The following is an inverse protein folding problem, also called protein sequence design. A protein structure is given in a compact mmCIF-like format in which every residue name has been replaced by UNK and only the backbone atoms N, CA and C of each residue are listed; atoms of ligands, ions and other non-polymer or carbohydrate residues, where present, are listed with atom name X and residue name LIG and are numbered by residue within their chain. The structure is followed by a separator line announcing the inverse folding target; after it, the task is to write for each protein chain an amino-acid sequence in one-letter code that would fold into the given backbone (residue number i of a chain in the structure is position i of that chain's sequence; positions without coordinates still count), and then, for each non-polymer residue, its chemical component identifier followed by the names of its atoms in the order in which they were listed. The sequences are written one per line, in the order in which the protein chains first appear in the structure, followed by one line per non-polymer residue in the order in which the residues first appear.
data_IF_182684562410
#
_entry.id   IF_182684562410
#
_cell.length_a   1.000
_cell.length_b   1.000
_cell.length_c   1.000
_cell.angle_alpha   90.00
_cell.angle_beta   90.00
_cell.angle_gamma   90.00
#
_symmetry.space_group_name_H-M   'P 1'
#
loop_
_entity.id
_entity.type
_entity.pdbx_description
1 polymer ?
#
# COMPACT_ATOMS: atom_id res chain seq x y z
N UNK A 1 -31.04 8.71 -2.79
CA UNK A 1 -29.93 8.11 -3.50
C UNK A 1 -28.52 8.67 -3.78
N UNK A 2 -27.54 7.91 -3.38
CA UNK A 2 -26.13 8.39 -3.51
C UNK A 2 -25.35 7.79 -4.28
N UNK A 3 -24.10 8.18 -4.81
CA UNK A 3 -23.57 7.73 -5.72
C UNK A 3 -22.10 7.20 -5.04
N UNK A 4 -21.24 7.52 -4.27
CA UNK A 4 -20.15 6.93 -3.59
C UNK A 4 -20.39 6.72 -1.63
N UNK A 5 -19.68 6.05 -1.72
CA UNK A 5 -19.15 5.32 -0.06
C UNK A 5 -19.17 6.81 1.15
N UNK A 6 -18.51 7.80 0.51
CA UNK A 6 -18.66 8.83 1.11
C UNK A 6 -20.03 9.78 1.04
N UNK A 7 -20.62 9.78 0.34
CA UNK A 7 -22.07 10.15 -0.06
C UNK A 7 -22.95 9.82 0.87
N UNK A 8 -22.81 8.29 0.92
CA UNK A 8 -23.68 7.32 1.44
C UNK A 8 -23.66 7.84 3.06
N UNK A 9 -22.54 7.64 3.41
CA UNK A 9 -22.09 7.59 4.79
C UNK A 9 -22.22 9.42 5.36
N UNK A 10 -21.80 10.34 4.51
CA UNK A 10 -22.33 11.72 4.65
C UNK A 10 -23.59 12.56 4.81
N UNK A 11 -25.07 11.04 4.08
CA UNK A 11 -26.36 10.99 4.41
C UNK A 11 -26.60 10.35 5.59
N UNK A 12 -25.27 9.75 6.21
CA UNK A 12 -26.01 8.70 7.19
C UNK A 12 -26.62 7.46 6.76
N UNK A 13 -26.10 6.96 5.56
CA UNK A 13 -26.34 5.40 5.43
C UNK A 13 -25.19 4.01 5.57
N UNK A 14 -25.40 3.60 6.01
CA UNK A 14 -24.61 2.38 6.48
C UNK A 14 -24.75 1.50 4.27
N UNK A 15 -23.93 1.81 4.03
CA UNK A 15 -23.84 0.48 2.69
C UNK A 15 -23.08 -1.15 2.91
N UNK A 16 -23.61 -1.99 1.34
CA UNK A 16 -23.19 -3.08 2.50
C UNK A 16 -21.56 -3.79 2.54
N UNK A 17 -20.53 -2.48 1.31
CA UNK A 17 -19.24 -2.82 1.85
C UNK A 17 -19.06 -1.65 3.19
N UNK A 18 -19.38 -1.19 3.80
CA UNK A 18 -19.20 -0.81 5.19
C UNK A 18 -19.50 -2.04 6.50
N UNK A 19 -20.32 -2.58 6.03
CA UNK A 19 -20.81 -3.26 6.50
C UNK A 19 -19.94 -4.86 6.46
N UNK A 20 -19.21 -5.18 5.76
CA UNK A 20 -18.28 -6.13 5.12
C UNK A 20 -16.96 -5.33 5.94
N UNK A 21 -16.27 -4.52 5.53
CA UNK A 21 -15.67 -3.81 6.46
C UNK A 21 -15.52 -3.96 7.71
N UNK A 22 -16.64 -3.64 8.26
CA UNK A 22 -16.77 -2.98 9.81
C UNK A 22 -16.80 -4.73 10.75
N UNK A 23 -17.39 -5.64 10.09
CA UNK A 23 -17.39 -7.07 10.77
C UNK A 23 -15.76 -7.56 10.68
N UNK A 24 -14.91 -6.92 9.28
CA UNK A 24 -13.67 -7.40 9.32
C UNK A 24 -12.96 -7.09 10.05
N UNK A 25 -12.80 -5.64 10.30
CA UNK A 25 -12.10 -4.62 11.37
C UNK A 25 -12.23 -4.59 12.60
N UNK A 26 -13.48 -5.91 13.22
CA UNK A 26 -14.40 -6.14 14.26
C UNK A 26 -14.72 -4.70 15.08
N UNK A 27 -15.25 -3.65 14.00
CA UNK A 27 -15.63 -1.97 14.58
C UNK A 27 -17.15 -2.55 14.58
N UNK A 28 -17.86 -1.04 15.24
CA UNK A 28 -19.67 -0.97 15.16
C UNK A 28 -19.64 -0.20 14.13
N UNK A 29 -20.40 -0.65 13.10
CA UNK A 29 -21.19 0.20 11.70
C UNK A 29 -20.90 1.40 11.70
N UNK A 30 -21.68 2.16 12.81
CA UNK A 30 -22.16 3.26 12.87
C UNK A 30 -21.05 4.21 13.16
N UNK A 31 -19.52 3.56 13.63
CA UNK A 31 -18.28 4.23 13.67
C UNK A 31 -17.71 4.19 12.80
N UNK A 32 -17.77 3.25 12.09
CA UNK A 32 -17.21 2.93 10.45
C UNK A 32 -17.12 4.25 9.95
N UNK A 33 -18.96 4.10 9.35
CA UNK A 33 -19.81 5.38 8.50
C UNK A 33 -19.03 6.63 9.21
N UNK A 34 -18.80 6.71 10.40
CA UNK A 34 -18.51 8.39 10.75
C UNK A 34 -17.37 8.48 10.36
N UNK A 35 -16.35 7.45 10.59
CA UNK A 35 -15.22 7.78 9.98
C UNK A 35 -14.64 7.80 8.47
N UNK A 36 -15.25 7.02 7.65
CA UNK A 36 -16.06 7.57 6.44
C UNK A 36 -17.04 9.06 6.02
N UNK A 37 -17.83 9.00 7.07
CA UNK A 37 -18.72 10.42 6.73
C UNK A 37 -17.39 11.93 6.77
N UNK A 38 -16.55 11.58 7.86
CA UNK A 38 -15.31 12.31 8.08
C UNK A 38 -14.45 12.20 7.09
N UNK A 39 -13.78 11.31 6.37
CA UNK A 39 -13.21 11.51 4.99
C UNK A 39 -11.68 10.62 5.56
N UNK A 40 -11.94 9.93 6.70
CA UNK A 40 -10.77 9.76 7.85
C UNK A 40 -10.51 8.12 7.55
N UNK A 41 -11.58 7.48 6.59
CA UNK A 41 -11.50 6.45 6.23
C UNK A 41 -11.89 6.31 4.82
N UNK A 42 -11.57 5.54 3.86
CA UNK A 42 -11.61 5.28 2.14
C UNK A 42 -12.07 3.71 2.05
N UNK A 43 -13.04 3.09 1.59
CA UNK A 43 -13.38 2.27 1.03
C UNK A 43 -13.23 2.28 -0.43
N UNK A 44 -12.34 2.32 -1.66
CA UNK A 44 -11.89 1.66 -2.68
C UNK A 44 -13.19 0.87 -3.53
N UNK A 45 -14.25 0.69 -3.91
CA UNK A 45 -15.10 0.09 -4.29
C UNK A 45 -16.14 0.46 -5.31
N UNK A 46 -15.21 -0.18 -6.52
CA UNK A 46 -15.76 0.41 -7.89
C UNK A 46 -16.89 -0.45 -8.17
N UNK A 47 -18.11 0.74 -8.54
CA UNK A 47 -19.61 -0.42 -9.11
C UNK A 47 -19.30 -0.81 -9.95
N UNK A 48 -18.46 -1.62 -11.00
CA UNK A 48 -17.63 -2.13 -11.93
C UNK A 48 -17.42 -3.77 -11.40
N UNK A 49 -16.17 -2.98 -9.85
CA UNK A 49 -15.94 -4.19 -9.98
C UNK A 49 -16.41 -5.11 -8.75
N UNK A 50 -17.70 -5.92 -9.32
CA UNK A 50 -18.57 -7.17 -8.67
C UNK A 50 -18.15 -8.40 -7.75
N UNK A 51 -16.94 -8.69 -8.11
CA UNK A 51 -16.04 -10.00 -7.30
C UNK A 51 -15.16 -9.42 -6.27
N UNK A 52 -15.17 -7.93 -5.99
CA UNK A 52 -14.44 -7.16 -4.68
C UNK A 52 -14.79 -8.05 -3.39
N UNK A 53 -13.68 -7.82 -2.55
CA UNK A 53 -13.88 -7.82 -0.99
C UNK A 53 -13.82 -7.28 -0.43
N UNK A 54 -14.53 -6.35 -0.44
CA UNK A 54 -14.28 -4.32 0.32
C UNK A 54 -13.40 -4.51 1.72
N UNK A 55 -12.13 -3.80 1.43
CA UNK A 55 -11.51 -3.17 2.22
C UNK A 55 -11.66 -2.24 2.39
N UNK A 56 -11.62 -1.63 4.04
CA UNK A 56 -10.99 0.29 4.51
C UNK A 56 -9.83 0.41 4.59
N UNK A 57 -9.25 1.79 4.56
CA UNK A 57 -7.86 2.09 4.73
C UNK A 57 -8.08 3.56 5.52
N UNK A 58 -7.50 3.77 6.44
CA UNK A 58 -7.41 4.60 7.60
C UNK A 58 -7.80 4.23 8.64
N UNK A 59 -8.51 5.43 9.45
CA UNK A 59 -7.85 6.23 11.10
C UNK A 59 -8.74 4.65 11.75
N UNK A 60 -7.74 4.08 12.78
CA UNK A 60 -8.28 2.91 13.65
C UNK A 60 -8.67 1.20 13.06
N UNK A 61 -8.02 1.54 11.77
CA UNK A 61 -8.43 -0.20 10.92
C UNK A 61 -6.74 -0.66 11.21
N UNK A 62 -6.78 -2.03 10.08
CA UNK A 62 -5.50 -2.55 10.26
C UNK A 62 -5.37 -1.76 9.38
N UNK A 63 -3.52 -1.94 9.22
CA UNK A 63 -3.00 -1.17 7.99
C UNK A 63 -3.09 -1.89 6.93
N UNK A 64 -3.41 -1.80 5.74
CA UNK A 64 -3.58 -2.38 5.03
C UNK A 64 -2.15 -2.84 4.19
N UNK A 65 -1.59 -3.39 2.96
CA UNK A 65 -0.78 -3.50 2.36
C UNK A 65 -1.05 -3.56 0.61
N UNK A 66 -0.41 -2.79 -0.09
CA UNK A 66 -0.10 -2.67 -1.15
C UNK A 66 0.97 -3.02 -2.07
N UNK A 67 0.46 -4.59 -3.30
CA UNK A 67 1.43 -5.02 -3.92
C UNK A 67 1.50 -4.26 -5.55
N UNK A 68 2.31 -3.95 -6.00
CA UNK A 68 2.88 -3.33 -7.75
C UNK A 68 3.02 -4.69 -7.64
N UNK A 69 2.13 -4.82 -9.16
CA UNK A 69 3.00 -5.67 -10.07
C UNK A 69 2.38 -5.00 -12.13
N UNK A 70 3.00 -5.45 -12.58
CA UNK A 70 2.76 -5.17 -14.07
C UNK A 70 3.88 -4.99 -15.11
N UNK A 71 3.46 -5.34 -16.22
CA UNK A 71 4.09 -5.56 -17.69
C UNK A 71 5.10 -4.35 -17.80
N UNK A 72 6.42 -4.28 -18.53
CA UNK A 72 7.07 -3.59 -19.15
C UNK A 72 7.80 -4.19 -20.39
N UNK A 73 8.11 -3.24 -20.98
CA UNK A 73 8.62 -3.25 -22.23
C UNK A 73 9.81 -4.97 -22.42
N UNK A 74 10.42 -4.91 -21.44
CA UNK A 74 11.21 -6.12 -21.82
C UNK A 74 11.06 -7.56 -20.77
N UNK A 75 9.40 -7.28 -20.32
CA UNK A 75 8.76 -8.15 -19.55
C UNK A 75 7.29 -7.86 -19.62
N UNK A 76 6.96 -9.13 -20.87
CA UNK A 76 5.47 -8.88 -21.32
C UNK A 76 4.36 -10.18 -21.06
N UNK A 77 5.12 -11.39 -20.22
CA UNK A 77 4.59 -12.01 -19.63
C UNK A 77 2.77 -12.01 -18.97
N UNK A 78 1.69 -11.84 -19.11
CA UNK A 78 0.53 -11.66 -18.53
C UNK A 78 0.67 -12.84 -17.62
N UNK A 79 0.51 -14.18 -17.60
CA UNK A 79 0.64 -15.26 -16.79
C UNK A 79 1.40 -15.69 -15.90
N UNK A 80 2.85 -14.83 -15.94
CA UNK A 80 3.64 -14.31 -14.49
C UNK A 80 3.04 -13.75 -13.83
N UNK A 81 2.43 -12.23 -14.74
CA UNK A 81 1.83 -11.39 -13.53
C UNK A 81 0.62 -11.77 -13.05
N UNK A 82 -0.37 -12.57 -13.66
CA UNK A 82 -1.02 -13.11 -12.50
C UNK A 82 -1.02 -14.15 -11.72
N UNK A 83 0.41 -15.09 -12.09
CA UNK A 83 0.98 -15.86 -10.77
C UNK A 83 1.71 -14.67 -9.28
N UNK A 84 1.91 -13.89 -9.46
CA UNK A 84 2.38 -12.95 -8.60
C UNK A 84 1.21 -12.10 -7.90
N UNK A 85 -0.11 -12.31 -8.60
CA UNK A 85 -1.37 -11.76 -7.95
C UNK A 85 -1.72 -12.50 -7.33
N UNK A 86 -1.93 -13.78 -7.70
CA UNK A 86 -2.34 -14.82 -7.07
C UNK A 86 -1.90 -15.42 -5.39
N UNK A 87 -0.33 -15.00 -5.63
CA UNK A 87 0.60 -15.06 -4.47
C UNK A 87 0.23 -13.69 -3.68
N UNK A 88 0.17 -12.90 -4.12
CA UNK A 88 0.24 -11.57 -3.36
C UNK A 88 -1.64 -11.82 -2.57
N UNK A 89 -2.76 -12.42 -3.18
CA UNK A 89 -4.05 -12.93 -2.76
C UNK A 89 -3.69 -13.79 -1.40
N UNK A 90 -3.21 -14.94 -1.82
CA UNK A 90 -2.46 -16.25 -0.86
C UNK A 90 -1.98 -15.89 0.43
N UNK A 91 -0.88 -14.48 0.29
CA UNK A 91 -0.41 -14.18 1.37
C UNK A 91 -0.81 -12.80 2.00
N UNK A 92 -2.37 -12.98 1.71
CA UNK A 92 -3.20 -12.02 2.58
C UNK A 92 -2.68 -10.13 1.88
N UNK A 93 -2.38 -9.82 0.30
CA UNK A 93 -2.48 -8.46 0.07
C UNK A 93 -3.84 -7.77 0.08
N UNK A 94 -3.99 -6.93 0.30
CA UNK A 94 -5.69 -6.08 0.21
C UNK A 94 -6.21 -5.70 -0.95
N UNK A 95 -4.52 -5.02 -1.36
CA UNK A 95 -4.83 -4.36 -2.77
C UNK A 95 -3.58 -4.86 -3.68
N UNK A 96 -3.74 -4.27 -4.87
CA UNK A 96 -2.81 -4.96 -6.21
C UNK A 96 -2.83 -3.31 -7.28
N UNK A 97 -1.65 -2.71 -6.89
CA UNK A 97 -1.90 -1.44 -8.14
C UNK A 97 -1.11 -1.91 -9.73
N UNK A 98 -1.90 -2.19 -10.73
CA UNK A 98 -1.36 -2.43 -11.78
C UNK A 98 -0.48 -0.96 -12.26
N UNK A 99 0.97 -1.61 -12.58
CA UNK A 99 1.80 -0.84 -13.23
C UNK A 99 2.61 -0.94 -14.22
N UNK A 100 1.80 -1.75 -15.36
CA UNK A 100 2.01 -2.07 -16.64
C UNK A 100 2.29 -0.18 -17.46
N UNK A 101 3.40 -0.67 -18.29
CA UNK A 101 3.81 -0.11 -18.79
C UNK A 101 4.01 -0.19 -20.73
N UNK A 102 3.59 -1.54 -20.50
CA UNK A 102 3.91 -2.04 -22.40
C UNK A 102 2.33 -3.01 -22.56
N UNK A 103 2.31 -3.04 -24.08
CA UNK A 103 1.25 -4.34 -23.92
C UNK A 103 -0.40 -4.33 -24.17
N UNK A 104 -1.13 -4.42 -24.16
CA UNK A 104 -2.75 -4.21 -23.71
C UNK A 104 -3.23 -4.37 -22.26
N UNK A 105 -2.85 -2.96 -21.90
CA UNK A 105 -3.13 -2.87 -20.90
C UNK A 105 -4.21 -2.88 -20.06
N UNK A 106 -5.58 -2.53 -20.99
CA UNK A 106 -7.04 -2.56 -20.91
C UNK A 106 -7.31 -4.28 -20.86
N UNK A 107 -6.78 -5.51 -21.61
CA UNK A 107 -7.17 -6.64 -21.38
C UNK A 107 -6.54 -6.79 -19.87
N UNK A 108 -5.37 -6.33 -19.39
CA UNK A 108 -4.89 -7.34 -17.82
C UNK A 108 -5.81 -6.26 -16.95
N UNK A 109 -5.91 -5.22 -17.28
CA UNK A 109 -6.72 -4.50 -16.24
C UNK A 109 -8.24 -4.63 -16.17
N UNK A 110 -8.76 -5.23 -17.36
CA UNK A 110 -10.10 -5.99 -16.99
C UNK A 110 -10.32 -7.36 -16.48
N UNK A 111 -9.05 -8.06 -16.77
CA UNK A 111 -8.76 -9.42 -15.91
C UNK A 111 -8.90 -9.33 -14.55
N UNK A 112 -8.20 -8.47 -14.10
CA UNK A 112 -7.95 -8.41 -12.58
C UNK A 112 -9.27 -7.54 -11.78
N UNK A 113 -9.85 -6.88 -12.60
CA UNK A 113 -11.29 -6.50 -11.72
C UNK A 113 -12.36 -7.03 -12.34
N UNK A 114 -11.83 -8.40 -12.94
CA UNK A 114 -13.53 -9.53 -12.90
C UNK A 114 -13.20 -10.69 -12.41
N UNK A 115 -11.20 -10.55 -12.12
CA UNK A 115 -11.06 -12.07 -10.82
C UNK A 115 -10.35 -12.00 -9.84
N UNK A 116 -9.78 -10.95 -9.51
CA UNK A 116 -9.05 -10.39 -8.36
C UNK A 116 -10.62 -9.89 -7.23
N UNK A 117 -10.29 -10.34 -6.04
CA UNK A 117 -10.98 -10.27 -4.83
C UNK A 117 -10.18 -8.58 -4.08
N UNK A 118 -9.35 -8.42 -4.33
CA UNK A 118 -8.19 -7.30 -4.09
C UNK A 118 -8.75 -6.15 -4.17
N UNK A 119 -8.53 -4.68 -3.52
CA UNK A 119 -8.98 -3.36 -4.36
C UNK A 119 -8.32 -3.33 -5.56
N UNK A 120 -8.17 -3.01 -6.91
CA UNK A 120 -7.05 -2.30 -7.89
C UNK A 120 -7.18 -1.41 -7.82
N UNK A 121 -5.86 -0.87 -7.62
CA UNK A 121 -5.10 0.39 -8.44
C UNK A 121 -4.75 0.50 -9.68
N UNK A 122 -4.63 1.87 -10.46
CA UNK A 122 -4.03 2.14 -11.70
C UNK A 122 -3.31 3.33 -11.68
N UNK A 123 -1.98 3.93 -12.34
CA UNK A 123 -1.44 4.74 -12.94
C UNK A 123 -2.03 5.66 -13.89
N UNK A 124 -3.41 6.37 -13.99
CA UNK A 124 -3.72 6.21 -15.94
C UNK A 124 -2.84 6.97 -16.66
N UNK A 125 -1.77 8.09 -15.89
CA UNK A 125 -0.62 8.65 -17.06
C UNK A 125 0.32 7.52 -17.57
N UNK A 126 0.41 6.52 -16.95
CA UNK A 126 1.21 5.25 -18.13
C UNK A 126 0.51 5.11 -18.98
N UNK A 127 -0.90 4.50 -19.07
CA UNK A 127 -1.72 4.32 -20.29
C UNK A 127 -1.89 5.56 -20.94
N UNK A 128 -1.82 6.44 -20.75
CA UNK A 128 -2.33 7.60 -21.78
C UNK A 128 -1.50 7.49 -22.90
N UNK A 129 -0.31 7.40 -23.11
CA UNK A 129 0.60 7.44 -24.15
C UNK A 129 0.40 6.17 -25.02
N UNK A 130 0.66 5.01 -23.92
CA UNK A 130 0.22 3.70 -25.32
C UNK A 130 -0.83 3.55 -25.58
N UNK A 131 -2.59 4.09 -24.57
CA UNK A 131 -3.70 3.93 -25.48
C UNK A 131 -3.51 4.87 -26.72
N UNK A 132 -3.36 6.09 -26.69
CA UNK A 132 -3.78 6.67 -27.31
C UNK A 132 -2.36 7.03 -29.02
N UNK A 133 -1.39 6.30 -28.73
CA UNK A 133 -0.02 5.56 -29.27
C UNK A 133 0.46 7.58 -30.19
N UNK A 134 0.79 7.91 -28.87
CA UNK A 134 0.88 9.44 -29.12
C UNK A 134 2.02 9.97 -28.45
N UNK A 135 2.82 10.66 -29.41
CA UNK A 135 4.20 11.25 -28.06
C UNK A 135 3.49 11.83 -27.21
N UNK A 136 3.97 11.80 -26.00
CA UNK A 136 3.84 12.41 -24.79
C UNK A 136 3.12 14.12 -24.79
N UNK A 137 4.23 14.87 -25.39
CA UNK A 137 3.82 16.11 -25.63
C UNK A 137 2.73 16.53 -27.14
N UNK A 138 2.45 15.54 -27.27
CA UNK A 138 1.54 15.64 -28.13
C UNK A 138 -0.27 15.41 -27.44
N UNK A 139 0.12 14.81 -26.51
CA UNK A 139 -1.17 14.39 -25.97
C UNK A 139 -1.99 16.13 -25.00
N UNK A 140 -3.12 15.61 -24.91
CA UNK A 140 -4.30 17.23 -24.91
C UNK A 140 -4.66 16.74 -23.34
N UNK A 141 -5.43 17.35 -22.85
CA UNK A 141 -5.99 17.00 -21.29
C UNK A 141 -7.33 16.42 -21.55
N UNK A 142 -8.01 16.12 -22.38
CA UNK A 142 -8.86 15.14 -22.84
C UNK A 142 -8.56 14.41 -23.28
N UNK A 143 -7.30 13.91 -23.76
CA UNK A 143 -6.64 12.42 -23.52
C UNK A 143 -6.57 11.75 -22.31
N UNK A 144 -6.01 12.77 -21.45
CA UNK A 144 -5.44 12.15 -19.89
C UNK A 144 -7.18 11.92 -19.60
N UNK A 145 -8.06 12.61 -19.41
CA UNK A 145 -9.86 12.29 -18.80
C UNK A 145 -10.09 11.25 -19.51
N UNK A 146 -10.50 11.19 -20.91
CA UNK A 146 -10.32 10.15 -21.73
C UNK A 146 -9.83 8.60 -20.84
N UNK A 147 -8.54 8.76 -20.44
CA UNK A 147 -7.96 7.68 -19.81
C UNK A 147 -8.43 7.32 -18.62
N UNK A 148 -8.39 8.08 -17.86
CA UNK A 148 -9.10 8.33 -16.28
C UNK A 148 -10.73 7.41 -16.55
N UNK A 149 -11.51 8.40 -17.33
CA UNK A 149 -12.74 7.13 -17.48
C UNK A 149 -12.90 5.99 -18.08
N UNK A 150 -12.00 5.75 -18.89
CA UNK A 150 -12.09 3.83 -19.38
C UNK A 150 -11.06 3.24 -18.18
N UNK A 151 -10.21 3.51 -17.55
CA UNK A 151 -10.07 2.91 -16.23
C UNK A 151 -11.21 2.69 -14.90
N UNK A 152 -12.18 3.76 -14.54
CA UNK A 152 -13.54 3.58 -14.05
C UNK A 152 -14.01 2.86 -14.66
N UNK A 153 -14.25 2.56 -16.06
CA UNK A 153 -15.18 1.96 -16.84
C UNK A 153 -14.82 0.42 -16.50
N UNK A 154 -13.43 -0.02 -16.63
CA UNK A 154 -12.95 -1.31 -16.45
C UNK A 154 -12.92 -1.61 -14.92
N UNK A 155 -13.60 -1.02 -13.71
CA UNK A 155 -13.93 -1.38 -12.44
C UNK A 155 -12.67 -1.41 -11.51
N UNK A 156 -11.74 -0.23 -11.81
CA UNK A 156 -10.72 0.26 -11.53
C UNK A 156 -11.24 0.81 -9.92
N UNK A 157 -10.60 0.52 -8.24
CA UNK A 157 -11.42 0.66 -6.96
C UNK A 157 -10.63 2.43 -6.94
N UNK A 158 -9.02 2.47 -7.20
CA UNK A 158 -8.81 3.50 -7.20
C UNK A 158 -7.42 3.78 -8.28
N UNK A 159 -7.42 5.36 -8.32
CA UNK A 159 -6.79 5.75 -9.22
C UNK A 159 -5.67 7.01 -8.60
N UNK A 160 -4.39 6.60 -9.18
CA UNK A 160 -3.00 7.19 -8.68
C UNK A 160 -2.96 8.95 -9.85
N UNK A 161 -3.12 9.65 -9.00
CA UNK A 161 -3.24 11.33 -10.25
C UNK A 161 -2.61 12.22 -9.34
N UNK A 162 -1.03 12.38 -10.12
CA UNK A 162 -0.26 13.23 -9.59
C UNK A 162 -0.60 15.00 -9.63
N UNK A 163 -1.83 15.43 -9.06
CA UNK A 163 -2.20 16.52 -9.32
C UNK A 163 -1.79 17.62 -8.80
N UNK A 164 -1.00 17.06 -7.46
CA UNK A 164 0.14 18.26 -6.75
C UNK A 164 0.99 19.41 -7.31
N UNK A 165 1.47 18.59 -8.39
CA UNK A 165 2.89 19.23 -8.84
C UNK A 165 2.27 20.52 -10.29
N UNK A 166 2.44 21.99 -10.05
CA UNK A 166 2.00 22.82 -11.10
C UNK A 166 3.37 23.50 -11.64
N UNK A 167 3.10 24.62 -12.31
CA UNK A 167 3.56 25.39 -13.15
C UNK A 167 4.66 26.14 -11.68
N UNK A 168 3.73 26.10 -10.44
CA UNK A 168 4.93 26.71 -9.32
C UNK A 168 5.97 25.75 -8.72
N UNK A 169 5.06 24.44 -8.75
CA UNK A 169 6.39 23.70 -8.64
C UNK A 169 7.32 23.53 -9.21
N UNK A 170 7.41 23.54 -10.50
CA UNK A 170 8.38 23.44 -11.43
C UNK A 170 9.12 24.56 -11.21
N UNK A 171 8.77 25.78 -10.90
CA UNK A 171 9.71 27.08 -10.81
C UNK A 171 10.77 26.89 -9.31
N UNK A 172 9.98 26.25 -8.26
CA UNK A 172 10.80 25.73 -7.17
C UNK A 172 11.61 24.80 -7.03
N UNK A 173 11.33 23.53 -8.23
CA UNK A 173 12.62 22.61 -8.46
C UNK A 173 13.41 22.70 -8.82
N UNK A 174 13.54 23.75 -9.83
CA UNK A 174 14.25 24.79 -10.43
C UNK A 174 15.37 25.10 -9.80
N UNK A 175 14.84 25.95 -8.62
CA UNK A 175 15.41 26.65 -7.72
C UNK A 175 15.99 26.04 -6.65
N UNK A 176 15.43 24.64 -5.85
CA UNK A 176 15.66 23.84 -4.51
C UNK A 176 17.08 23.17 -5.16
N UNK A 177 17.41 22.95 -6.45
CA UNK A 177 18.07 21.51 -6.90
C UNK A 177 18.33 20.37 -5.45
N UNK A 178 16.99 19.75 -5.30
CA UNK A 178 17.13 18.32 -4.72
C UNK A 178 18.24 17.47 -5.53
N UNK A 179 18.63 16.59 -4.68
CA UNK A 179 19.94 15.68 -5.43
C UNK A 179 19.22 14.85 -6.16
N UNK A 180 18.00 14.05 -6.33
CA UNK A 180 17.56 13.51 -7.25
C UNK A 180 16.13 13.82 -7.96
N UNK A 181 16.03 15.15 -7.36
CA UNK A 181 14.35 15.37 -7.88
C UNK A 181 13.53 14.67 -7.72
N UNK A 182 12.49 14.48 -9.01
CA UNK A 182 10.75 13.97 -9.39
C UNK A 182 11.73 12.55 -9.28
N UNK A 183 11.53 11.88 -8.44
CA UNK A 183 11.74 10.13 -8.90
C UNK A 183 10.43 9.64 -9.03
N UNK A 184 9.58 10.04 -8.89
CA UNK A 184 8.12 9.52 -8.97
C UNK A 184 7.93 9.48 -10.81
N UNK A 185 7.71 8.30 -11.26
CA UNK A 185 7.34 8.00 -12.73
C UNK A 185 6.48 8.97 -13.17
N UNK A 186 4.95 8.78 -12.57
CA UNK A 186 3.99 9.20 -12.90
C UNK A 186 4.29 10.70 -12.88
N UNK A 187 4.66 11.53 -11.99
CA UNK A 187 5.16 12.66 -11.58
C UNK A 187 6.25 13.44 -12.46
N UNK A 188 7.09 12.54 -13.11
CA UNK A 188 8.05 12.88 -13.52
C UNK A 188 7.31 12.90 -15.31
N UNK A 189 6.53 12.19 -16.13
CA UNK A 189 5.79 12.35 -16.98
C UNK A 189 4.75 13.92 -17.09
N UNK A 190 4.34 13.65 -16.32
CA UNK A 190 3.17 15.09 -15.93
C UNK A 190 4.56 16.34 -15.84
N UNK A 191 5.71 16.42 -15.20
CA UNK A 191 6.76 17.39 -15.00
C UNK A 191 6.93 17.75 -16.66
N UNK A 192 7.43 16.66 -17.10
CA UNK A 192 7.58 16.39 -18.70
C UNK A 192 6.66 16.57 -19.56
N UNK A 193 5.79 16.90 -19.48
CA UNK A 193 4.58 17.57 -20.46
C UNK A 193 4.01 18.67 -19.96
N UNK A 194 4.43 18.85 -19.27
CA UNK A 194 4.34 20.55 -18.45
C UNK A 194 5.09 21.48 -19.29
N UNK A 195 6.28 21.03 -19.01
CA UNK A 195 7.70 21.32 -19.28
C UNK A 195 8.09 21.55 -21.05
N UNK A 196 7.13 20.42 -21.45
CA UNK A 196 7.38 20.18 -23.78
C UNK A 196 6.29 21.59 -23.70
N UNK A 197 5.32 21.58 -23.28
CA UNK A 197 4.03 22.28 -23.55
C UNK A 197 3.88 23.62 -23.10
N UNK A 198 4.60 24.16 -22.26
CA UNK A 198 4.59 25.13 -21.36
C UNK A 198 3.00 25.17 -20.61
N UNK A 199 1.66 23.98 -20.93
CA UNK A 199 0.65 24.14 -20.18
C UNK A 199 0.79 23.98 -18.93
N UNK A 200 -0.12 24.18 -17.61
CA UNK A 200 -0.77 23.69 -16.81
C UNK A 200 -0.69 22.12 -16.88
N UNK A 201 -0.53 21.38 -15.61
CA UNK A 201 -0.63 20.29 -14.90
C UNK A 201 -2.54 19.66 -15.16
N UNK A 202 -2.69 19.12 -16.54
CA UNK A 202 -3.71 18.61 -16.42
C UNK A 202 -4.87 18.12 -15.84
N UNK A 203 -4.11 17.20 -14.55
CA UNK A 203 -5.26 16.80 -13.85
C UNK A 203 -5.06 18.20 -12.57
N UNK A 204 -4.43 18.87 -12.42
CA UNK A 204 -4.55 19.82 -11.33
C UNK A 204 -5.60 21.00 -12.28
N UNK A 205 -5.57 21.38 -13.25
CA UNK A 205 -6.59 22.37 -14.06
C UNK A 205 -7.66 21.69 -14.14
N UNK A 206 -8.04 20.57 -14.56
CA UNK A 206 -8.94 19.67 -15.00
C UNK A 206 -9.95 18.87 -13.44
N UNK A 207 -9.29 19.63 -12.39
CA UNK A 207 -9.70 18.41 -11.37
C UNK A 207 -11.22 17.83 -11.32
N UNK A 208 -11.91 19.58 -11.06
CA UNK A 208 -13.67 18.79 -11.08
C UNK A 208 -14.24 18.29 -12.10
N UNK A 209 -13.47 17.98 -13.26
CA UNK A 209 -14.29 16.96 -14.51
C UNK A 209 -13.85 15.78 -13.90
N UNK A 210 -12.48 15.44 -13.16
CA UNK A 210 -12.17 14.16 -12.92
C UNK A 210 -12.99 13.64 -11.62
N UNK A 211 -12.95 14.42 -10.68
CA UNK A 211 -14.26 14.53 -9.76
C UNK A 211 -15.55 14.22 -9.90
N UNK A 212 -15.82 14.23 -11.00
CA UNK A 212 -17.05 13.84 -11.99
C UNK A 212 -17.09 12.68 -12.55
N UNK A 213 -15.91 12.37 -12.90
CA UNK A 213 -15.68 10.89 -13.50
C UNK A 213 -15.94 9.78 -12.21
N UNK A 214 -14.94 10.63 -11.59
CA UNK A 214 -15.10 9.16 -10.46
C UNK A 214 -16.10 9.68 -9.56
N UNK A 215 -17.09 10.15 -9.36
CA UNK A 215 -18.29 10.00 -8.76
C UNK A 215 -19.06 9.03 -9.51
N UNK A 216 -19.24 8.87 -11.03
CA UNK A 216 -20.06 8.26 -11.46
C UNK A 216 -19.42 6.20 -11.25
N UNK A 217 -18.87 6.32 -11.35
CA UNK A 217 -18.08 4.56 -10.47
C UNK A 217 -17.83 4.60 -9.51
N UNK A 218 -17.80 5.52 -8.30
CA UNK A 218 -17.28 6.01 -6.91
C UNK A 218 -15.48 5.14 -7.13
N UNK A 219 -14.97 5.90 -7.72
CA UNK A 219 -13.89 5.45 -7.20
C UNK A 219 -13.04 6.42 -6.81
N UNK A 220 -12.31 5.93 -6.17
CA UNK A 220 -11.17 6.72 -4.65
C UNK A 220 -10.07 7.37 -5.42
N UNK A 221 -9.82 8.66 -5.38
CA UNK A 221 -8.68 9.06 -5.38
C UNK A 221 -7.34 9.18 -4.75
N UNK A 222 -6.80 8.27 -5.45
CA UNK A 222 -5.03 8.22 -4.53
C UNK A 222 -4.69 9.88 -4.94
N UNK A 223 -4.40 10.77 -4.74
CA UNK A 223 -3.50 11.91 -4.66
C UNK A 223 -1.95 11.99 -4.64
N UNK A 224 -1.13 11.43 -5.38
CA UNK A 224 0.33 11.13 -6.06
C UNK A 224 1.07 11.96 -5.65
N UNK A 225 2.09 11.99 -4.75
CA UNK A 225 3.07 12.45 -4.12
C UNK A 225 4.56 12.44 -5.53
N UNK A 226 4.53 13.17 -6.34
CA UNK A 226 5.33 13.40 -7.17
C UNK A 226 6.47 13.82 -6.80
N UNK A 227 6.52 14.44 -5.79
CA UNK A 227 8.30 15.20 -5.29
C UNK A 227 8.33 14.75 -3.87
N UNK A 228 8.13 13.34 -3.77
CA UNK A 228 8.56 12.05 -2.83
C UNK A 228 9.70 12.17 -2.88
N UNK A 229 10.09 12.05 -2.07
CA UNK A 229 11.70 11.99 -2.10
C UNK A 229 12.68 10.83 -2.32
N UNK A 230 13.56 10.36 -3.14
CA UNK A 230 14.11 9.49 -3.62
C UNK A 230 15.89 9.15 -3.04
N UNK A 231 16.00 9.65 -2.02
CA UNK A 231 17.05 9.57 -1.64
C UNK A 231 16.73 10.29 0.46
N UNK A 232 17.57 10.26 1.42
CA UNK A 232 17.17 10.54 2.82
C UNK A 232 17.54 12.05 2.60
N UNK A 233 18.81 13.00 1.59
CA UNK A 233 19.06 13.72 1.61
C UNK A 233 17.93 14.81 1.05
N UNK A 234 16.68 14.72 0.36
CA UNK A 234 15.83 14.99 -0.19
C UNK A 234 14.63 15.23 0.54
N UNK A 235 14.46 14.31 1.74
CA UNK A 235 13.81 14.28 2.66
C UNK A 235 13.08 15.30 3.20
N UNK A 236 11.70 15.83 3.22
CA UNK A 236 11.16 16.79 4.01
C UNK A 236 11.59 18.38 3.15
N UNK A 237 11.67 17.86 1.95
CA UNK A 237 12.19 19.25 1.16
C UNK A 237 11.08 20.60 1.31
N UNK A 238 11.40 21.30 0.59
CA UNK A 238 10.19 22.17 0.48
C UNK A 238 9.50 22.06 -0.73
N UNK A 239 9.80 20.80 -1.70
CA UNK A 239 9.09 20.63 -2.66
C UNK A 239 7.92 19.42 -2.18
N UNK A 240 8.83 18.49 -1.82
CA UNK A 240 7.19 17.66 -0.69
C UNK A 240 6.79 18.34 -0.25
N UNK A 241 6.44 19.42 1.01
CA UNK A 241 5.98 19.72 1.63
C UNK A 241 5.07 20.61 0.94
N UNK A 242 5.49 21.60 0.01
CA UNK A 242 4.64 22.50 -0.84
C UNK A 242 3.68 21.45 -1.43
N UNK A 243 3.81 20.30 -2.07
CA UNK A 243 3.05 19.52 -3.19
C UNK A 243 2.01 18.88 -1.86
N UNK A 244 2.11 18.90 -0.53
CA UNK A 244 1.57 18.02 0.41
C UNK A 244 0.54 19.02 0.82
N UNK A 245 1.16 20.11 1.20
CA UNK A 245 -0.31 21.54 1.58
C UNK A 245 -1.07 21.61 0.42
N UNK A 246 -0.94 21.07 -1.18
CA UNK A 246 -1.66 21.22 -2.15
C UNK A 246 -2.55 20.19 -2.15
N UNK A 247 -1.70 19.06 -2.27
CA UNK A 247 -2.93 17.92 -1.67
C UNK A 247 -3.99 17.95 -0.25
N UNK A 248 -3.18 18.67 0.15
CA UNK A 248 -4.59 18.96 1.22
C UNK A 248 -5.79 19.67 1.16
N UNK A 249 -5.65 20.65 0.02
CA UNK A 249 -6.31 21.62 -0.80
C UNK A 249 -7.11 20.98 -1.61
N UNK A 250 -6.73 20.10 -2.65
CA UNK A 250 -7.45 19.02 -3.49
C UNK A 250 -8.34 18.14 -2.88
N UNK A 251 -7.75 17.27 -1.23
CA UNK A 251 -8.61 16.64 -0.95
C UNK A 251 -10.18 17.53 -0.21
N UNK A 252 -9.89 18.89 0.09
CA UNK A 252 -11.28 19.20 0.68
C UNK A 252 -12.44 19.38 -0.71
N UNK A 253 -11.63 19.41 -1.83
CA UNK A 253 -12.50 19.74 -3.01
C UNK A 253 -12.97 18.00 -3.25
N UNK A 254 -12.25 17.54 -3.17
CA UNK A 254 -12.92 15.94 -3.59
C UNK A 254 -13.91 15.91 -2.58
N UNK A 255 -13.75 15.75 -1.32
CA UNK A 255 -14.75 15.84 -0.14
C UNK A 255 -16.25 16.34 -0.31
N UNK A 256 -15.73 17.61 -0.71
CA UNK A 256 -17.00 18.70 -0.96
C UNK A 256 -17.87 17.96 -1.87
N UNK A 257 -17.07 17.05 -2.88
CA UNK A 257 -17.68 16.54 -4.41
C UNK A 257 -18.19 14.91 -3.59
N UNK A 258 -17.63 14.84 -2.35
CA UNK A 258 -18.31 13.10 -2.26
C UNK A 258 -17.43 12.25 -2.34
N UNK A 259 -16.37 12.48 -3.13
CA UNK A 259 -15.16 11.41 -3.31
C UNK A 259 -14.44 11.17 -2.26
N UNK A 260 -13.69 9.83 -2.28
CA UNK A 260 -12.64 9.25 -1.69
C UNK A 260 -11.68 9.75 -1.81
N UNK A 261 -10.98 10.06 -0.61
CA UNK A 261 -9.49 10.39 -0.96
C UNK A 261 -8.27 9.01 -0.09
N UNK A 262 -7.43 9.14 -0.45
CA UNK A 262 -5.87 8.84 -0.01
C UNK A 262 -4.88 9.22 -0.68
N UNK A 263 -3.93 10.54 -0.19
CA UNK A 263 -3.05 10.44 0.17
C UNK A 263 -1.76 10.02 -0.38
N UNK A 264 -0.96 9.77 -1.23
CA UNK A 264 0.63 9.28 -1.67
C UNK A 264 1.39 10.18 -0.48
N UNK A 265 2.10 9.44 0.08
CA UNK A 265 3.64 10.32 0.83
C UNK A 265 4.87 9.46 0.70
N UNK A 266 5.87 9.84 1.48
CA UNK A 266 7.48 9.69 1.56
C UNK A 266 7.63 8.36 0.73
N UNK A 267 8.90 8.24 0.20
CA UNK A 267 9.90 7.63 -0.10
C UNK A 267 10.56 7.08 0.76
N UNK A 268 11.86 7.88 0.87
CA UNK A 268 12.88 7.51 0.99
C UNK A 268 13.30 8.72 2.33
N UNK A 269 12.97 8.22 3.87
CA UNK A 269 12.99 9.56 5.23
C UNK A 269 13.92 8.47 5.99
N UNK A 270 14.93 9.50 6.64
CA UNK A 270 15.10 8.89 7.80
C UNK A 270 14.11 8.91 8.78
N UNK A 271 14.65 8.01 9.81
CA UNK A 271 13.90 7.21 11.05
C UNK A 271 13.05 8.27 11.93
N UNK A 272 13.85 8.99 12.10
CA UNK A 272 13.80 10.41 13.23
C UNK A 272 13.37 11.64 12.90
N UNK A 273 12.66 11.18 11.20
CA UNK A 273 11.80 12.20 10.40
C UNK A 273 10.53 11.69 10.16
N UNK A 274 10.03 10.45 10.30
CA UNK A 274 9.05 9.69 9.86
C UNK A 274 7.80 10.26 11.15
N UNK A 275 7.65 10.35 11.79
CA UNK A 275 6.69 10.78 12.68
C UNK A 275 6.43 12.61 12.33
N UNK A 276 7.13 12.97 12.33
CA UNK A 276 6.48 14.56 11.91
C UNK A 276 6.24 14.61 10.06
N UNK A 277 6.48 13.25 9.47
CA UNK A 277 6.02 13.33 7.99
C UNK A 277 4.65 13.17 8.60
N UNK A 278 4.02 11.77 9.38
CA UNK A 278 2.55 11.74 9.80
C UNK A 278 1.96 12.79 10.09
N UNK A 279 1.92 13.53 10.76
CA UNK A 279 1.65 14.65 11.86
C UNK A 279 1.06 15.69 10.79
N UNK A 280 2.16 16.22 9.92
CA UNK A 280 1.95 17.48 8.77
C UNK A 280 1.15 16.92 7.74
N UNK A 281 1.22 15.67 7.57
CA UNK A 281 0.21 15.07 6.55
C UNK A 281 -1.35 15.07 7.37
N UNK A 282 -1.49 14.58 8.08
CA UNK A 282 -3.04 14.60 9.57
C UNK A 282 -3.40 15.54 9.05
N UNK A 283 -2.42 16.89 9.62
CA UNK A 283 -3.08 18.43 9.71
C UNK A 283 -3.39 19.05 8.43
N UNK A 284 -2.66 18.73 7.35
CA UNK A 284 -2.83 19.49 5.67
C UNK A 284 -3.56 18.65 5.50
N UNK A 285 -3.83 17.15 5.32
CA UNK A 285 -4.93 16.63 5.03
C UNK A 285 -5.86 16.27 5.25
N UNK A 286 -6.32 16.55 6.55
CA UNK A 286 -7.30 16.47 7.54
C UNK A 286 -7.99 15.33 8.28
N UNK A 287 -6.72 14.18 8.36
CA UNK A 287 -6.94 13.20 8.49
C UNK A 287 -6.83 11.89 7.33
N UNK A 288 -6.76 12.07 6.13
CA UNK A 288 -7.15 11.68 5.55
C UNK A 288 -6.16 10.17 5.58
N UNK A 289 -6.60 9.10 4.47
CA UNK A 289 -5.73 7.96 4.62
C UNK A 289 -4.51 8.09 4.00
N UNK A 290 -3.55 7.80 5.33
CA UNK A 290 -1.96 7.98 4.36
C UNK A 290 -1.55 6.61 3.85
N UNK A 291 -0.73 6.96 2.60
CA UNK A 291 -0.27 5.61 1.58
C UNK A 291 1.38 5.64 1.56
N UNK A 292 2.23 5.01 1.80
CA UNK A 292 3.17 5.36 2.30
C UNK A 292 4.48 4.82 1.35
N UNK A 293 5.41 4.86 0.50
CA UNK A 293 6.34 3.79 0.44
C UNK A 293 7.42 3.56 0.85
N UNK A 294 7.44 2.65 1.92
CA UNK A 294 8.01 1.99 2.96
C UNK A 294 7.68 2.92 3.93
N UNK A 295 8.48 3.85 4.71
CA UNK A 295 9.42 4.88 3.76
C UNK A 295 10.84 4.09 4.22
N UNK A 296 11.63 3.89 3.63
CA UNK A 296 13.12 3.55 3.09
C UNK A 296 14.09 4.71 4.66
N UNK A 297 14.56 3.68 4.97
CA UNK A 297 15.21 4.35 6.26
C UNK A 297 16.78 4.63 5.87
N UNK A 298 17.00 4.04 4.44
CA UNK A 298 18.92 4.14 4.41
C UNK A 298 18.85 3.65 2.93
N UNK A 299 19.49 4.41 1.99
CA UNK A 299 19.63 4.64 0.88
C UNK A 299 20.95 3.59 0.02
N UNK A 300 21.75 2.93 1.58
CA UNK A 300 22.81 2.13 1.06
C UNK A 300 22.36 0.28 1.28
N UNK A 301 21.33 0.29 0.90
CA UNK A 301 20.75 -1.34 1.40
C UNK A 301 19.98 -1.74 -0.04
N UNK A 302 21.24 -1.57 -1.36
CA UNK A 302 20.05 -2.57 -2.66
C UNK A 302 20.41 -3.35 -2.32
N UNK A 303 18.87 -4.17 -2.80
CA UNK A 303 18.68 -5.99 -2.41
C UNK A 303 18.52 -6.24 -1.19
N UNK A 304 18.22 -5.21 -0.01
CA UNK A 304 17.57 -5.18 0.80
C UNK A 304 16.73 -3.98 1.26
N UNK A 305 16.17 -3.58 0.17
CA UNK A 305 15.46 -2.36 0.20
C UNK A 305 13.80 -2.86 1.18
N UNK A 306 13.17 -3.84 0.88
CA UNK A 306 12.11 -4.01 1.53
C UNK A 306 12.24 -4.58 2.95
N UNK A 307 13.00 -4.51 3.83
CA UNK A 307 13.79 -4.56 4.57
C UNK A 307 13.91 -3.41 5.55
N UNK A 308 14.58 -1.97 4.68
CA UNK A 308 14.76 -0.44 5.03
C UNK A 308 13.31 -0.11 5.00
N UNK A 309 12.90 -0.21 4.16
CA UNK A 309 11.35 -0.08 3.65
C UNK A 309 10.17 -0.62 5.41
N UNK A 310 10.19 -2.04 5.47
CA UNK A 310 9.84 -2.34 6.76
C UNK A 310 9.91 -2.05 7.65
N UNK A 311 11.05 -1.54 7.98
CA UNK A 311 11.56 -0.96 9.17
C UNK A 311 10.73 0.60 9.44
N UNK A 312 11.06 1.22 8.49
CA UNK A 312 10.25 2.42 8.28
C UNK A 312 8.62 2.48 7.82
N UNK A 313 7.94 1.42 7.18
CA UNK A 313 6.97 1.17 7.32
C UNK A 313 6.02 0.84 8.60
N UNK A 314 7.02 0.46 9.60
CA UNK A 314 6.37 -0.56 10.99
C UNK A 314 6.39 1.41 11.78
N UNK A 315 7.46 1.98 11.44
CA UNK A 315 7.15 3.46 11.92
C UNK A 315 6.47 4.58 11.82
N UNK A 316 5.93 4.50 10.36
CA UNK A 316 5.14 4.95 9.92
C UNK A 316 3.46 4.72 10.38
N UNK A 317 3.16 3.35 10.12
CA UNK A 317 1.98 2.88 10.62
C UNK A 317 1.59 2.77 11.84
N UNK A 318 2.41 3.03 12.85
CA UNK A 318 3.13 3.45 14.29
C UNK A 318 2.02 4.62 14.28
N UNK A 319 2.41 5.42 13.62
CA UNK A 319 2.42 7.10 13.75
C UNK A 319 1.64 7.35 12.78
N UNK A 320 0.22 6.81 12.05
CA UNK A 320 -0.86 7.10 11.39
C UNK A 320 -0.44 6.98 9.86
N UNK A 321 0.16 6.64 9.14
CA UNK A 321 0.20 5.93 7.68
C UNK A 321 -0.87 4.43 7.97
N UNK A 322 -2.08 4.07 7.07
CA UNK A 322 -2.69 3.08 7.07
C UNK A 322 -2.47 2.34 5.82
N UNK A 323 -1.76 2.62 4.83
CA UNK A 323 -2.15 1.59 3.61
C UNK A 323 -0.17 2.05 3.22
N UNK A 324 0.08 0.80 3.23
CA UNK A 324 1.60 0.98 2.95
C UNK A 324 1.93 0.03 1.34
N UNK A 325 2.83 0.84 0.48
CA UNK A 325 3.38 0.14 -0.81
C UNK A 325 4.21 -0.75 -0.01
N UNK A 326 4.45 -1.99 -0.81
CA UNK A 326 5.61 -3.32 -0.33
C UNK A 326 6.60 -2.42 -1.28
N UNK A 327 7.59 -3.10 -0.79
CA UNK A 327 8.90 -2.85 -1.56
C UNK A 327 9.89 -4.60 -1.41
N UNK A 328 10.23 -4.47 -2.32
CA UNK A 328 10.86 -5.84 -2.89
C UNK A 328 12.53 -5.72 -2.20
N UNK A 329 12.59 -7.08 -2.70
CA UNK A 329 14.45 -6.92 -2.70
C UNK A 329 14.74 -6.41 -4.14
N UNK A 330 14.28 -6.43 -5.04
CA UNK A 330 14.79 -6.30 -6.94
C UNK A 330 14.48 -4.33 -6.40
N UNK A 331 13.45 -3.72 -5.79
CA UNK A 331 13.84 -2.54 -5.98
C UNK A 331 14.60 -2.03 -6.37
N UNK A 332 15.14 -0.83 -7.18
CA UNK A 332 15.72 0.10 -7.95
C UNK A 332 16.85 -0.97 -8.80
N UNK A 333 16.79 -2.44 -8.69
CA UNK A 333 17.66 -3.48 -9.67
C UNK A 333 16.81 -3.93 -10.46
N UNK A 334 15.72 -4.36 -10.70
CA UNK A 334 15.07 -5.37 -11.51
C UNK A 334 13.55 -5.27 -11.40
N UNK A 335 12.92 -5.62 -12.64
CA UNK A 335 11.38 -6.23 -12.02
C UNK A 335 11.42 -7.64 -11.24
N UNK A 336 10.99 -7.19 -10.26
CA UNK A 336 10.87 -8.23 -9.58
C UNK A 336 10.68 -9.65 -9.74
N UNK A 337 10.96 -10.70 -9.85
CA UNK A 337 9.75 -12.19 -9.90
C UNK A 337 9.04 -12.41 -8.54
N UNK A 338 8.59 -13.77 -8.68
CA UNK A 338 7.61 -14.60 -7.73
C UNK A 338 8.32 -14.66 -6.30
N UNK A 339 9.50 -14.62 -5.74
CA UNK A 339 9.94 -14.82 -4.97
C UNK A 339 10.16 -13.54 -4.11
N UNK A 340 10.78 -12.32 -4.82
CA UNK A 340 10.70 -11.41 -4.60
C UNK A 340 9.61 -10.46 -4.20
N UNK A 341 8.73 -11.43 -5.02
CA UNK A 341 7.12 -10.23 -4.78
C UNK A 341 7.05 -11.21 -2.97
N UNK A 342 7.11 -12.73 -3.02
CA UNK A 342 6.99 -13.23 -1.62
C UNK A 342 7.48 -12.59 -0.81
N UNK A 343 8.81 -12.60 -0.59
CA UNK A 343 9.47 -11.44 0.67
C UNK A 343 9.27 -9.81 0.71
N UNK A 344 8.68 -9.53 -0.21
CA UNK A 344 8.31 -7.79 0.07
C UNK A 344 7.13 -8.42 0.92
N UNK A 345 5.85 -9.05 0.51
CA UNK A 345 4.84 -8.82 1.13
C UNK A 345 4.73 -9.69 2.64
N UNK A 346 5.68 -10.55 3.10
CA UNK A 346 6.21 -10.85 3.95
C UNK A 346 7.04 -9.62 5.04
N UNK A 347 7.62 -9.11 4.93
CA UNK A 347 8.22 -7.85 5.33
C UNK A 347 7.39 -6.81 5.60
N UNK A 348 6.48 -6.64 4.62
CA UNK A 348 5.51 -5.36 4.58
C UNK A 348 4.32 -5.74 5.63
N UNK A 349 3.51 -7.08 5.82
CA UNK A 349 2.87 -7.91 6.84
C UNK A 349 3.56 -7.80 8.12
N UNK A 350 4.70 -8.16 8.24
CA UNK A 350 5.34 -8.10 9.47
C UNK A 350 5.38 -6.17 10.29
N UNK A 351 5.57 -5.56 8.90
CA UNK A 351 5.34 -4.27 9.68
C UNK A 351 4.29 -3.42 9.51
N UNK A 352 3.20 -4.15 8.81
CA UNK A 352 1.82 -3.62 9.23
C UNK A 352 1.54 -4.22 10.56
N UNK A 353 2.01 -5.49 11.07
CA UNK A 353 1.17 -6.24 12.23
C UNK A 353 2.10 -5.11 13.12
N UNK A 354 3.12 -5.36 12.80
CA UNK A 354 4.00 -4.69 14.08
C UNK A 354 3.58 -3.54 14.56
N UNK A 355 2.95 -2.44 13.55
CA UNK A 355 2.75 -1.21 13.50
C UNK A 355 1.12 -1.27 14.34
N UNK A 356 0.57 -2.26 13.97
CA UNK A 356 -1.43 -2.58 14.26
C UNK A 356 -1.02 -2.54 16.00
N UNK A 357 -0.27 -3.46 16.45
CA UNK A 357 0.44 -3.86 18.00
C UNK A 357 0.31 -2.62 18.51
N UNK A 358 1.40 -1.58 18.40
CA UNK A 358 1.01 -0.65 18.76
C UNK A 358 0.93 0.23 18.92
N UNK A 359 -0.31 0.76 17.70
CA UNK A 359 -2.08 1.23 17.99
C UNK A 359 -2.51 0.47 18.73
N UNK A 360 -2.86 -0.27 18.84
CA UNK A 360 -3.41 -1.40 20.06
C UNK A 360 -4.88 -1.85 18.89
N UNK A 361 -4.85 -2.07 17.86
CA UNK A 361 -6.08 -2.91 17.23
C UNK A 361 -6.87 -4.09 17.82
N UNK A 362 -7.74 -3.79 17.41
CA UNK A 362 -8.67 -4.49 18.27
C UNK A 362 -8.58 -6.36 17.77
N UNK A 363 -7.89 -7.16 18.59
CA UNK A 363 -7.56 -8.32 18.31
C UNK A 363 -6.30 -9.00 17.30
N UNK A 364 -5.18 -7.74 17.40
CA UNK A 364 -4.66 -8.04 16.40
C UNK A 364 -3.72 -8.96 17.52
N UNK A 365 -3.27 -9.01 18.41
CA UNK A 365 -2.58 -9.89 19.15
C UNK A 365 -2.84 -11.53 19.48
N UNK A 366 -4.37 -11.41 18.99
CA UNK A 366 -4.95 -13.27 19.24
C UNK A 366 -3.82 -14.11 18.49
N UNK A 367 -3.30 -13.85 17.85
CA UNK A 367 -2.18 -14.92 16.78
C UNK A 367 -0.73 -15.06 17.76
N UNK A 368 -0.49 -13.75 18.27
CA UNK A 368 1.36 -13.77 19.22
C UNK A 368 0.60 -14.81 20.57
N UNK A 369 -0.80 -14.14 20.86
CA UNK A 369 -0.55 -14.85 22.18
C UNK A 369 -0.74 -16.01 21.90
N UNK A 370 -1.72 -16.89 20.95
CA UNK A 370 -1.43 -17.80 20.68
C UNK A 370 0.12 -19.03 20.22
N UNK A 371 0.30 -18.02 20.03
CA UNK A 371 2.24 -18.18 19.42
C UNK A 371 2.93 -18.71 20.48
N UNK A 372 2.29 -17.76 21.82
CA UNK A 372 3.51 -17.49 22.65
C UNK A 372 2.98 -19.40 23.59
N UNK A 373 1.56 -19.46 23.64
CA UNK A 373 1.16 -20.35 24.25
C UNK A 373 1.71 -21.61 24.17
N UNK A 374 1.41 -21.78 22.57
CA UNK A 374 1.92 -23.20 21.60
C UNK A 374 3.60 -23.56 21.82
N UNK A 375 4.41 -22.15 21.72
CA UNK A 375 5.87 -21.95 21.85
C UNK A 375 5.92 -22.55 23.98
N UNK A 376 5.16 -22.59 24.29
CA UNK A 376 5.43 -22.86 26.00
C UNK A 376 5.21 -24.30 25.95
N UNK A 377 4.45 -25.12 25.11
CA UNK A 377 4.63 -27.00 25.60
C UNK A 377 5.30 -27.27 24.33
N UNK A 378 5.85 -26.24 23.45
CA UNK A 378 6.37 -27.16 22.31
C UNK A 378 5.86 -27.71 20.90
N UNK A 379 4.55 -26.91 20.99
CA UNK A 379 3.32 -27.70 20.23
C UNK A 379 3.84 -26.72 18.23
N UNK A 380 4.49 -27.60 17.90
CA UNK A 380 4.60 -26.84 16.32
C UNK A 380 4.44 -26.98 15.16
N UNK A 381 2.85 -27.56 15.20
CA UNK A 381 1.76 -27.60 14.61
C UNK A 381 1.00 -26.10 14.57
N UNK A 382 0.74 -25.91 16.34
CA UNK A 382 0.21 -24.96 16.68
C UNK A 382 0.79 -23.53 16.53
N UNK A 383 2.15 -23.78 16.38
CA UNK A 383 3.27 -22.81 15.94
C UNK A 383 2.85 -22.35 15.14
N UNK A 384 2.36 -23.25 13.73
CA UNK A 384 2.76 -23.32 12.44
C UNK A 384 1.67 -22.51 12.19
N UNK A 385 0.14 -23.32 12.70
CA UNK A 385 -0.87 -22.42 12.77
C UNK A 385 -0.85 -20.69 12.61
N UNK A 386 -0.30 -20.63 13.64
CA UNK A 386 -0.12 -18.66 14.48
C UNK A 386 0.76 -17.85 13.20
N UNK A 387 1.82 -18.82 12.36
CA UNK A 387 2.63 -18.15 11.63
C UNK A 387 2.37 -17.33 10.15
N UNK A 388 2.75 -16.12 9.99
CA UNK A 388 2.30 -15.84 8.85
C UNK A 388 2.89 -16.20 7.15
N UNK A 389 4.17 -16.65 7.57
CA UNK A 389 4.31 -17.61 6.68
C UNK A 389 4.83 -19.33 6.80
N UNK A 390 3.76 -19.96 7.56
CA UNK A 390 3.36 -21.39 8.00
C UNK A 390 4.41 -22.10 7.24
N UNK A 391 4.96 -22.08 6.03
CA UNK A 391 5.05 -22.77 5.18
C UNK A 391 6.70 -22.78 4.81
N UNK A 392 7.35 -21.42 5.22
CA UNK A 392 8.55 -21.23 5.34
C UNK A 392 8.96 -21.67 6.09
N UNK A 393 8.49 -21.37 7.71
CA UNK A 393 8.42 -21.49 9.17
C UNK A 393 9.12 -23.46 9.31
N UNK A 394 8.08 -24.06 8.37
CA UNK A 394 7.79 -25.20 8.41
C UNK A 394 8.96 -25.95 7.98
N UNK A 395 9.55 -25.51 6.50
CA UNK A 395 11.03 -25.80 5.91
C UNK A 395 11.97 -25.53 6.41
N UNK A 396 12.08 -24.51 7.29
CA UNK A 396 13.21 -24.15 7.60
C UNK A 396 13.67 -25.44 8.94
N UNK A 397 12.15 -25.86 9.83
CA UNK A 397 12.71 -26.50 10.72
C UNK A 397 13.03 -28.39 10.65
N UNK A 398 12.17 -28.36 9.27
CA UNK A 398 12.26 -30.03 8.42
C UNK A 398 13.48 -29.66 7.91
N UNK A 399 14.07 -28.93 7.19
CA UNK A 399 15.44 -29.32 6.81
C UNK A 399 16.28 -29.75 7.64
N UNK A 400 16.38 -29.17 8.31
CA UNK A 400 17.43 -28.64 9.39
C UNK A 400 16.82 -29.28 11.37
N UNK A 401 16.25 -30.46 10.85
CA UNK A 401 15.80 -31.39 11.70
C UNK A 401 16.83 -31.91 12.98
N UNK A 402 16.69 -31.74 14.13
CA UNK A 402 17.33 -32.72 15.51
C UNK A 402 17.80 -34.13 15.15
N UNK A 403 18.43 -34.35 15.24
CA UNK A 403 18.87 -36.17 15.00
C UNK A 403 17.96 -37.27 15.92
N UNK A 404 17.18 -38.10 15.68
CA UNK A 404 16.43 -38.89 16.37
C UNK A 404 16.52 -39.36 17.89
N UNK A 405 15.30 -38.81 18.45
CA UNK A 405 15.06 -38.66 19.74
C UNK A 405 14.86 -37.14 20.61
N UNK A 406 15.02 -36.13 19.61
CA UNK A 406 15.03 -34.57 19.76
C UNK A 406 13.78 -33.86 19.59
N UNK A 407 12.91 -34.60 18.98
CA UNK A 407 11.97 -34.44 18.00
C UNK A 407 11.16 -32.45 18.35
N UNK A 408 10.87 -32.94 20.13
CA UNK A 408 10.58 -31.56 20.73
C UNK A 408 10.78 -30.43 20.53
N UNK A 409 12.06 -30.55 20.58
CA UNK A 409 12.80 -29.11 20.29
C UNK A 409 13.91 -28.62 19.29
N UNK A 410 13.86 -27.59 18.95
CA UNK A 410 14.82 -27.01 17.59
C UNK A 410 16.12 -27.44 17.63
N UNK A 411 16.72 -27.68 16.19
CA UNK A 411 18.58 -27.80 16.48
C UNK A 411 19.50 -26.79 16.79
N UNK A 412 18.69 -25.39 17.43
CA UNK A 412 19.48 -24.56 17.68
C UNK A 412 20.05 -25.15 18.98
N UNK A 413 19.16 -25.29 20.00
CA UNK A 413 19.63 -25.76 21.50
C UNK A 413 19.31 -27.20 22.05
N UNK A 414 18.74 -27.85 21.31
CA UNK A 414 19.07 -29.11 21.33
C UNK A 414 17.67 -29.54 23.27
N UNK A 415 18.93 -30.47 23.86
CA UNK A 415 18.63 -30.30 25.04
C UNK A 415 18.85 -28.97 26.01
N UNK A 416 19.68 -28.52 25.70
CA UNK A 416 19.80 -26.72 26.05
C UNK A 416 18.50 -26.01 26.16
N UNK A 417 17.52 -26.03 25.77
CA UNK A 417 16.19 -25.54 25.32
C UNK A 417 15.64 -25.04 26.26
N UNK A 418 15.69 -23.60 26.51
CA UNK A 418 14.66 -23.17 28.25
C UNK A 418 13.55 -23.32 28.33
N UNK A 419 12.81 -23.64 27.53
CA UNK A 419 11.57 -23.68 27.09
C UNK A 419 11.35 -25.21 27.59
N UNK A 420 11.92 -26.27 27.37
CA UNK A 420 12.30 -27.68 27.83
C UNK A 420 12.31 -27.47 29.03
N UNK A 421 13.61 -27.24 29.35
CA UNK A 421 14.30 -27.12 31.17
C UNK A 421 13.09 -26.58 32.17
N UNK A 422 12.29 -25.32 31.73
CA UNK A 422 11.55 -25.25 32.62
C UNK A 422 10.64 -25.42 33.01
N UNK A 423 9.76 -25.77 32.03
CA UNK A 423 8.34 -27.23 31.88
C UNK A 423 9.08 -28.03 32.52
N UNK A 424 9.71 -29.07 32.22
CA UNK A 424 11.15 -29.92 33.30
C UNK A 424 10.97 -29.18 34.94
N UNK A 425 11.45 -28.56 34.89
CA UNK A 425 12.02 -27.90 36.06
C UNK A 425 10.38 -27.34 37.24
N UNK A 426 9.51 -26.88 36.61
CA UNK A 426 8.26 -26.75 37.27
C UNK A 426 7.40 -27.63 37.32
N UNK A 427 7.66 -28.85 36.63
CA UNK A 427 6.61 -30.02 36.60
C UNK A 427 7.81 -30.81 37.77
N UNK A 428 8.95 -30.58 38.44
CA UNK A 428 10.05 -31.52 39.25
C UNK A 428 10.26 -32.85 38.52
N UNK A 429 10.19 -32.50 36.99
CA UNK A 429 11.06 -33.62 36.67
C UNK A 429 11.98 -33.23 36.10
N UNK A 430 12.86 -34.48 36.20
CA UNK A 430 14.68 -35.03 35.78
C UNK A 430 14.92 -34.13 34.04
N UNK A 431 16.04 -33.05 34.70
CA UNK A 431 16.59 -32.37 33.10
C UNK A 431 17.96 -32.95 33.06
N UNK A 432 17.72 -33.98 31.77
CA UNK A 432 18.98 -34.01 31.29
C UNK A 432 19.48 -33.39 29.84
N UNK A 433 20.69 -32.79 30.72
CA UNK A 433 21.41 -32.51 29.42
C UNK A 433 22.47 -33.09 28.53
N UNK A 434 22.71 -34.27 29.04
CA UNK A 434 24.20 -34.93 28.39
C UNK A 434 23.67 -36.03 27.42
#
# INVERSE_FOLDING_TARGET
MFYTQLEAAQKGFVTDAMKIVAEKERMDVEKLRDLVAQGKVAIPCNKNHTCIDPEGIGKALHTKINVNLGTSRDVTDYDSEIEKVNWAIQLGAESIMNLSTHGDTRIFRRKLTSECKAMIGTVPVYDSVIHHQRDLAELTAEDFLETIRLHAEDGVDFVTLYCGITRQTINQIRKHKSRLNIVSRGGSLIFAWMSMTGKENPFYEHFDEILDICRDYDVTISLGDACRPGCLADATDVCQIEELVRLGELTKRARAKGIQVIIEGPGHVPLNQIQANMEIEETLCGGAPFYVVGPLVTDIAPGYDHITAAIGGAVAGMHGASFLCYVTPAEHLALPNADDVKEGIMAFKIAAHAADIARGIPGVRDKDDAMADARRVLDWEAQYACALDPEKARNIRESRAPEEGHSETCSMCGKFCAVRSMNKALNSEYIDIL
#
